data_IF_688402346045
#
_entry.id   IF_688402346045
#
_cell.length_a   1.000
_cell.length_b   1.000
_cell.length_c   1.000
_cell.angle_alpha   90.00
_cell.angle_beta   90.00
_cell.angle_gamma   90.00
#
_symmetry.space_group_name_H-M   'P 1'
#
loop_
_entity.id
_entity.type
_entity.pdbx_description
1 polymer ?
#
# COMPACT_ATOMS: atom_id res chain seq x y z
N UNK A 1 -1.52 -2.30 -16.72
CA UNK A 1 -2.62 -1.88 -16.33
C UNK A 1 -2.20 -0.01 -16.68
N UNK A 2 -3.17 1.00 -16.85
CA UNK A 2 -2.94 2.21 -17.21
C UNK A 2 -4.54 2.94 -16.82
N UNK A 3 -4.29 3.88 -15.60
CA UNK A 3 -5.08 4.36 -14.97
C UNK A 3 -5.61 5.49 -16.51
N UNK A 4 -6.58 5.58 -16.92
CA UNK A 4 -6.70 6.85 -17.70
C UNK A 4 -7.65 7.87 -16.82
N UNK A 5 -6.92 8.84 -16.46
CA UNK A 5 -7.47 9.93 -15.74
C UNK A 5 -8.30 10.84 -16.70
N UNK A 6 -9.86 10.88 -15.89
CA UNK A 6 -10.74 11.89 -16.94
C UNK A 6 -10.84 13.09 -16.04
N UNK A 7 -10.47 14.23 -16.76
CA UNK A 7 -10.66 15.48 -15.81
C UNK A 7 -12.27 15.93 -16.32
N UNK A 8 -12.65 17.13 -15.14
CA UNK A 8 -14.10 17.45 -15.96
C UNK A 8 -14.17 17.82 -17.15
N UNK A 9 -12.88 18.84 -17.48
CA UNK A 9 -13.00 19.20 -18.89
C UNK A 9 -12.19 18.12 -20.54
N UNK A 10 -12.32 16.82 -19.92
CA UNK A 10 -11.70 15.84 -20.67
C UNK A 10 -13.26 15.67 -21.79
N UNK A 11 -12.93 15.87 -22.87
CA UNK A 11 -13.65 15.22 -24.10
C UNK A 11 -14.37 13.68 -23.68
N UNK A 12 -15.18 12.99 -24.60
CA UNK A 12 -15.93 11.68 -24.39
C UNK A 12 -14.89 11.10 -25.46
N UNK A 13 -14.19 12.05 -26.69
CA UNK A 13 -13.82 11.11 -27.82
C UNK A 13 -12.08 11.63 -27.57
N UNK A 14 -11.75 12.45 -26.26
CA UNK A 14 -10.29 12.08 -26.01
C UNK A 14 -10.14 10.46 -24.84
N UNK A 15 -11.10 10.58 -24.48
CA UNK A 15 -11.08 9.35 -23.48
C UNK A 15 -10.91 8.44 -24.37
N UNK A 16 -12.18 8.02 -24.73
CA UNK A 16 -12.59 6.92 -26.11
C UNK A 16 -10.84 6.60 -26.71
N UNK A 17 -10.44 7.51 -27.29
CA UNK A 17 -8.74 7.84 -27.92
C UNK A 17 -7.95 6.97 -27.03
N UNK A 18 -7.38 7.44 -26.01
CA UNK A 18 -7.09 6.92 -24.70
C UNK A 18 -7.04 5.48 -24.50
N UNK A 19 -8.36 5.17 -24.15
CA UNK A 19 -8.95 3.50 -24.03
C UNK A 19 -8.31 3.07 -25.11
N UNK A 20 -8.44 3.18 -26.28
CA UNK A 20 -8.36 3.01 -27.42
C UNK A 20 -6.71 2.27 -27.60
N UNK A 21 -5.73 3.52 -27.30
CA UNK A 21 -4.38 3.46 -27.49
C UNK A 21 -4.09 2.73 -26.53
N UNK A 22 -4.44 2.55 -25.22
CA UNK A 22 -4.20 1.83 -24.31
C UNK A 22 -4.59 0.29 -24.69
N UNK A 23 -5.26 -0.37 -25.54
CA UNK A 23 -5.76 -1.63 -25.61
C UNK A 23 -4.56 -1.71 -27.04
N UNK A 24 -4.04 -0.52 -27.55
CA UNK A 24 -2.76 -1.53 -29.08
C UNK A 24 -1.94 -1.67 -27.88
N UNK A 25 -1.56 -0.37 -27.00
CA UNK A 25 -0.22 -0.46 -26.04
C UNK A 25 -0.21 -2.16 -25.11
N UNK A 26 -1.40 -3.01 -25.47
CA UNK A 26 -1.32 -4.25 -25.18
C UNK A 26 -1.72 -3.90 -23.20
N UNK A 27 -2.10 -2.69 -22.80
CA UNK A 27 -2.19 -2.15 -21.27
C UNK A 27 -3.49 -2.67 -21.08
N UNK A 28 -3.89 -2.88 -20.02
CA UNK A 28 -5.45 -2.68 -19.45
C UNK A 28 -5.67 -1.68 -18.99
N UNK A 29 -7.08 -1.29 -19.62
CA UNK A 29 -7.28 0.80 -19.06
C UNK A 29 -8.42 1.02 -18.26
N UNK A 30 -8.31 1.29 -17.21
CA UNK A 30 -8.75 1.58 -16.03
C UNK A 30 -9.63 3.40 -16.55
N UNK A 31 -10.64 3.71 -15.85
CA UNK A 31 -10.81 5.05 -16.03
C UNK A 31 -10.91 5.57 -14.82
N UNK A 32 -10.25 6.35 -14.36
CA UNK A 32 -9.97 6.96 -12.75
C UNK A 32 -10.64 8.14 -12.82
N UNK A 33 -11.21 9.02 -11.98
CA UNK A 33 -11.27 10.37 -11.92
C UNK A 33 -9.98 10.99 -11.35
N UNK A 34 -10.00 12.89 -10.92
CA UNK A 34 -8.99 13.22 -10.54
C UNK A 34 -8.77 13.37 -8.83
N UNK A 35 -7.80 12.47 -8.44
CA UNK A 35 -7.06 12.74 -7.10
C UNK A 35 -5.72 12.65 -6.84
N UNK A 36 -5.57 12.70 -6.02
CA UNK A 36 -3.69 12.56 -5.60
C UNK A 36 -3.62 10.95 -5.31
N UNK A 37 -2.71 10.19 -6.33
CA UNK A 37 -2.37 8.74 -6.24
C UNK A 37 -3.91 8.45 -7.25
N UNK A 38 -4.48 9.26 -7.91
CA UNK A 38 -5.57 8.13 -8.31
C UNK A 38 -6.70 6.88 -7.71
N UNK A 39 -6.94 5.57 -8.52
CA UNK A 39 -7.24 4.36 -7.65
C UNK A 39 -5.75 4.03 -6.69
N UNK A 40 -4.86 3.42 -7.76
CA UNK A 40 -4.17 2.48 -7.04
C UNK A 40 -3.12 2.85 -6.13
N UNK A 41 -2.53 4.23 -6.13
CA UNK A 41 -1.39 4.99 -5.30
C UNK A 41 -2.56 5.05 -4.65
N UNK A 42 -3.44 5.45 -4.16
CA UNK A 42 -4.57 6.82 -2.99
C UNK A 42 -4.59 5.15 -2.28
N UNK A 43 -4.80 3.80 -2.70
CA UNK A 43 -5.11 2.66 -1.92
C UNK A 43 -4.14 2.26 -1.07
N UNK A 44 -2.74 2.22 -1.99
CA UNK A 44 -1.39 1.93 -1.60
C UNK A 44 -1.34 2.26 -0.54
N UNK A 45 -1.23 4.21 -0.65
CA UNK A 45 -0.86 4.80 0.29
C UNK A 45 -1.70 4.57 1.70
N UNK A 46 -2.90 4.13 1.93
CA UNK A 46 -3.88 3.63 3.14
C UNK A 46 -3.38 2.92 3.82
N UNK A 47 -2.92 2.06 2.99
CA UNK A 47 -2.24 0.58 3.67
C UNK A 47 -1.10 0.60 4.32
N UNK A 48 -0.87 1.08 3.34
CA UNK A 48 0.56 1.64 3.71
C UNK A 48 1.16 2.18 5.08
N UNK A 49 0.45 3.59 5.49
CA UNK A 49 0.01 3.77 6.29
C UNK A 49 -0.19 3.00 7.79
N UNK A 50 -1.48 1.76 7.53
CA UNK A 50 -1.63 1.02 8.32
C UNK A 50 -0.76 0.19 8.63
N UNK A 51 -0.05 -0.46 7.95
CA UNK A 51 1.17 -1.08 7.60
C UNK A 51 2.55 -0.46 8.57
N UNK A 52 2.22 0.85 8.54
CA UNK A 52 3.81 1.44 8.92
C UNK A 52 3.00 1.67 10.83
N UNK A 53 2.18 1.63 10.96
CA UNK A 53 1.42 1.76 12.44
C UNK A 53 1.34 0.50 13.04
N UNK A 54 1.49 -0.77 12.22
CA UNK A 54 1.20 -2.06 12.81
C UNK A 54 2.70 -2.09 13.57
N UNK A 55 3.74 -2.07 12.39
CA UNK A 55 5.13 -2.21 12.78
C UNK A 55 5.83 -1.12 13.97
N UNK A 56 5.41 -0.14 14.08
CA UNK A 56 5.74 0.47 15.54
C UNK A 56 4.57 -0.41 16.52
N UNK A 57 3.52 -0.68 16.31
CA UNK A 57 2.96 -1.27 17.63
C UNK A 57 3.77 -2.79 17.82
N UNK A 58 4.42 -3.17 16.86
CA UNK A 58 5.07 -4.22 17.54
C UNK A 58 5.73 -5.04 16.36
N UNK A 59 4.72 -5.34 15.42
CA UNK A 59 4.83 -6.22 14.49
C UNK A 59 6.08 -6.06 13.59
N UNK A 60 6.83 -7.28 13.34
CA UNK A 60 8.29 -7.35 12.23
C UNK A 60 7.63 -6.93 11.01
N UNK A 61 8.21 -6.15 9.98
CA UNK A 61 8.23 -5.79 8.52
C UNK A 61 8.61 -6.73 8.32
N UNK A 62 9.20 -7.89 8.25
CA UNK A 62 9.44 -9.40 7.42
C UNK A 62 8.04 -10.55 8.02
N UNK A 63 7.58 -10.49 9.01
CA UNK A 63 6.42 -11.26 9.48
C UNK A 63 5.50 -10.75 8.16
N UNK A 64 5.19 -9.28 7.88
CA UNK A 64 4.09 -8.39 7.88
C UNK A 64 4.24 -9.23 6.10
N UNK A 65 5.15 -8.77 5.64
CA UNK A 65 5.72 -9.19 4.26
C UNK A 65 5.27 -10.78 3.85
N UNK A 66 5.82 -11.26 4.50
CA UNK A 66 5.05 -12.70 4.47
C UNK A 66 4.09 -13.22 4.77
N UNK A 67 3.27 -12.73 5.36
CA UNK A 67 1.54 -13.28 5.70
C UNK A 67 1.20 -12.62 4.20
N UNK A 68 1.25 -11.51 4.04
CA UNK A 68 0.73 -10.70 2.64
C UNK A 68 1.72 -11.96 1.49
N UNK A 69 2.46 -12.36 1.47
CA UNK A 69 2.82 -13.63 0.42
C UNK A 69 2.17 -14.77 0.16
N UNK A 70 2.17 -14.79 1.50
CA UNK A 70 1.67 -16.44 2.00
C UNK A 70 -0.33 -15.96 1.39
N UNK A 71 -0.64 -15.06 1.49
CA UNK A 71 -1.90 -14.33 1.28
C UNK A 71 -2.25 -15.01 -0.33
N UNK A 72 -1.09 -14.65 -0.83
CA UNK A 72 -1.48 -14.96 -2.57
C UNK A 72 -0.54 -13.41 -3.22
N UNK A 73 -0.71 -12.81 -2.59
CA UNK A 73 0.07 -11.63 -2.87
C UNK A 73 1.89 -11.57 -3.78
N UNK A 74 1.91 -11.02 -4.64
CA UNK A 74 3.21 -10.63 -5.68
C UNK A 74 4.20 -10.63 -4.85
N UNK A 75 4.17 -9.44 -3.70
CA UNK A 75 5.15 -9.03 -3.15
C UNK A 75 4.84 -8.85 -1.67
N UNK A 76 5.39 -8.88 -0.56
CA UNK A 76 5.07 -8.11 0.41
C UNK A 76 4.68 -6.77 0.31
N UNK A 77 4.52 -5.74 1.41
CA UNK A 77 4.58 -4.45 1.08
C UNK A 77 6.22 -3.64 1.37
N UNK A 78 7.18 -4.44 2.07
CA UNK A 78 8.00 -3.71 2.39
C UNK A 78 8.93 -4.39 0.95
N UNK A 79 8.89 -5.24 0.32
CA UNK A 79 9.04 -5.51 -0.68
C UNK A 79 9.16 -4.45 -1.84
N UNK A 80 7.93 -4.65 -2.16
CA UNK A 80 7.58 -3.27 -2.80
C UNK A 80 8.12 -1.89 -2.94
N UNK A 81 8.40 -1.21 -1.42
CA UNK A 81 9.09 -0.17 -1.14
C UNK A 81 10.44 -0.37 -1.71
N UNK A 82 11.07 -1.46 -1.21
CA UNK A 82 12.46 -1.55 -2.12
C UNK A 82 12.60 -1.35 -3.21
N UNK A 83 11.55 -1.96 -4.06
CA UNK A 83 11.59 -2.40 -5.19
C UNK A 83 11.64 -0.48 -5.97
N UNK A 84 10.76 -0.10 -5.38
CA UNK A 84 10.35 1.07 -5.86
C UNK A 84 11.30 2.47 -5.91
N UNK A 85 11.67 1.79 -4.52
CA UNK A 85 12.78 3.19 -4.02
C UNK A 85 11.99 3.75 -2.84
N UNK A 86 12.78 3.39 -1.68
CA UNK A 86 12.02 4.34 -0.47
C UNK A 86 12.26 6.11 -0.68
N UNK A 87 13.15 6.30 -1.15
CA UNK A 87 13.30 7.40 -1.68
C UNK A 87 12.10 8.76 -2.28
N UNK A 88 10.86 7.50 -2.98
CA UNK A 88 9.96 8.18 -3.22
C UNK A 88 8.74 8.64 -2.67
N UNK A 89 8.44 7.44 -1.34
CA UNK A 89 7.63 7.37 -0.56
C UNK A 89 8.19 8.77 0.54
N UNK A 90 9.60 8.85 0.63
CA UNK A 90 9.94 9.92 1.18
C UNK A 90 10.10 11.01 0.92
N UNK A 91 9.99 11.58 -0.58
CA UNK A 91 9.94 12.73 -0.99
C UNK A 91 8.40 13.40 -1.17
N UNK A 92 7.25 12.19 -1.19
CA UNK A 92 6.05 12.57 -0.80
C UNK A 92 5.90 13.17 0.81
N UNK A 93 6.07 12.16 1.33
CA UNK A 93 6.09 12.60 2.97
C UNK A 93 6.79 13.85 3.40
N UNK A 94 7.97 13.93 2.56
CA UNK A 94 8.21 15.45 3.10
C UNK A 94 7.20 16.97 2.23
N UNK A 95 6.53 16.12 1.20
CA UNK A 95 5.97 17.52 0.40
C UNK A 95 4.55 17.68 0.85
N UNK A 96 4.12 16.28 1.90
CA UNK A 96 3.26 16.14 2.80
C UNK A 96 3.08 16.92 4.37
N UNK A 97 4.34 16.84 4.74
CA UNK A 97 4.76 17.11 6.06
C UNK A 97 3.93 18.35 6.64
N UNK A 98 4.06 19.71 5.85
CA UNK A 98 3.33 21.34 6.18
C UNK A 98 1.75 20.99 5.94
N UNK A 99 0.97 19.90 5.40
CA UNK A 99 -0.24 20.06 5.61
C UNK A 99 -1.01 18.90 6.59
N UNK A 100 -0.19 18.32 7.65
CA UNK A 100 -0.33 17.03 8.39
C UNK A 100 -0.72 17.67 9.77
N UNK A 101 -2.57 17.18 10.05
CA UNK A 101 -2.72 17.95 11.02
C UNK A 101 -1.64 17.48 12.37
N UNK A 102 -1.81 18.20 13.43
CA UNK A 102 -1.01 17.87 14.67
C UNK A 102 -1.51 16.61 15.52
N UNK A 103 -2.49 16.10 15.61
CA UNK A 103 -2.92 14.87 16.29
C UNK A 103 -3.07 13.89 15.08
N UNK A 104 -2.49 13.79 13.70
CA UNK A 104 -2.58 12.48 12.97
C UNK A 104 -0.94 11.83 13.58
N UNK A 105 -1.08 10.79 13.30
CA UNK A 105 -0.23 9.38 14.18
C UNK A 105 0.74 9.35 13.22
N UNK A 106 1.97 9.97 13.11
CA UNK A 106 3.18 9.85 12.16
C UNK A 106 3.96 8.53 12.19
N UNK A 107 4.30 7.42 11.70
CA UNK A 107 5.69 7.01 12.09
C UNK A 107 6.72 7.41 11.52
N UNK A 108 7.62 7.38 12.40
CA UNK A 108 9.00 8.41 11.72
C UNK A 108 9.94 6.97 11.07
N UNK A 109 9.82 5.39 11.37
CA UNK A 109 10.16 4.50 11.02
C UNK A 109 10.80 4.30 9.16
N UNK A 110 10.17 4.45 8.39
CA UNK A 110 10.38 4.79 6.81
C UNK A 110 11.28 6.04 6.69
N UNK A 111 11.19 7.08 7.26
CA UNK A 111 12.03 8.34 7.46
C UNK A 111 13.67 8.06 8.04
N UNK A 112 13.85 6.84 8.55
CA UNK A 112 15.18 6.65 9.62
C UNK A 112 15.81 5.64 8.62
N UNK A 113 15.11 5.06 8.18
CA UNK A 113 15.05 3.82 6.75
C UNK A 113 16.20 5.03 5.25
N UNK A 114 15.33 5.89 4.87
CA UNK A 114 15.82 7.00 4.12
C UNK A 114 16.76 7.63 4.81
N UNK A 115 17.14 8.43 6.07
CA UNK A 115 17.94 9.44 6.13
C UNK A 115 19.44 8.11 6.19
N UNK A 116 19.54 6.82 6.42
CA UNK A 116 20.96 6.26 6.20
C UNK A 116 21.37 5.71 4.75
N UNK A 117 20.08 6.29 3.51
CA UNK A 117 20.57 6.43 2.19
C UNK A 117 20.07 4.97 1.98
N UNK A 118 19.32 3.97 2.44
CA UNK A 118 18.87 3.41 2.24
C UNK A 118 17.23 2.51 1.73
N UNK A 119 17.78 3.06 0.33
CA UNK A 119 16.50 3.12 -0.49
C UNK A 119 15.94 1.64 -1.52
N UNK A 120 16.59 0.67 -0.67
CA UNK A 120 16.14 -0.55 -1.02
C UNK A 120 17.16 -0.94 -2.22
N UNK A 121 16.15 -1.67 -3.46
CA UNK A 121 16.86 -2.30 -4.61
C UNK A 121 18.76 -1.66 -5.24
N UNK A 122 18.02 -0.18 -5.44
CA UNK A 122 19.11 0.78 -6.10
C UNK A 122 19.97 1.35 -5.00
N UNK A 123 20.10 1.10 -4.14
CA UNK A 123 20.98 1.39 -3.13
C UNK A 123 21.76 -0.13 -2.55
N UNK A 124 21.21 -0.85 -3.04
CA UNK A 124 21.39 -2.75 -2.17
C UNK A 124 21.20 -3.37 -1.09
N UNK A 125 20.42 -2.15 -0.50
CA UNK A 125 19.96 -1.79 0.90
C UNK A 125 18.87 -1.17 1.29
N UNK A 126 17.96 -1.67 1.70
CA UNK A 126 16.42 -1.24 2.17
C UNK A 126 16.11 -2.07 3.58
N UNK A 127 14.84 -2.08 3.57
CA UNK A 127 14.31 -3.59 4.39
C UNK A 127 14.95 -5.08 4.21
N UNK A 128 15.37 -5.25 3.04
CA UNK A 128 15.96 -6.63 2.57
C UNK A 128 17.44 -5.85 2.07
N UNK A 129 18.78 -6.55 1.91
CA UNK A 129 19.56 -6.78 1.46
C UNK A 129 19.39 -7.33 0.06
N UNK A 130 20.53 -6.71 -0.97
CA UNK A 130 20.89 -7.04 -2.54
C UNK A 130 22.33 -6.86 -2.63
N UNK A 131 22.12 -7.65 -3.52
CA UNK A 131 23.66 -7.98 -3.81
C UNK A 131 23.81 -9.70 -4.98
N UNK A 132 24.85 -9.32 -5.45
CA UNK A 132 25.00 -10.96 -6.45
C UNK A 132 24.76 -12.07 -5.17
N UNK A 133 25.74 -11.97 -4.41
CA UNK A 133 25.85 -13.10 -3.72
C UNK A 133 24.88 -13.51 -1.96
N UNK A 134 23.78 -12.46 -2.24
CA UNK A 134 23.04 -12.51 -1.39
C UNK A 134 21.56 -13.31 -1.53
N UNK A 135 21.31 -13.91 -0.43
CA UNK A 135 20.02 -15.23 -0.89
C UNK A 135 18.86 -13.86 -1.07
N UNK A 136 18.00 -14.21 -1.87
CA UNK A 136 16.03 -13.38 -1.83
C UNK A 136 16.04 -13.51 -0.81
N UNK A 137 15.31 -12.36 -0.16
CA UNK A 137 14.16 -11.92 0.79
C UNK A 137 15.57 -12.21 2.06
N UNK A 138 16.43 -11.62 2.13
CA UNK A 138 17.67 -11.38 3.49
C UNK A 138 16.92 -10.33 3.88
N UNK A 139 16.44 -10.56 5.28
CA UNK A 139 16.04 -9.42 5.95
C UNK A 139 17.36 -7.91 6.26
N UNK A 140 17.44 -6.87 6.40
CA UNK A 140 18.11 -6.49 6.87
C UNK A 140 17.97 -6.07 8.33
N UNK A 141 18.52 -6.76 9.40
CA UNK A 141 18.82 -7.05 10.51
C UNK A 141 18.82 -5.37 10.91
N UNK A 142 19.10 -4.63 10.73
CA UNK A 142 19.37 -3.51 11.03
C UNK A 142 17.71 -2.63 11.26
N UNK A 143 16.86 -3.01 10.69
CA UNK A 143 15.70 -2.80 9.96
C UNK A 143 15.05 -2.73 11.67
N UNK A 144 15.27 -4.07 12.63
CA UNK A 144 14.52 -4.20 13.48
C UNK A 144 15.04 -3.34 14.94
N UNK A 145 16.33 -3.21 14.49
CA UNK A 145 16.62 -2.24 15.16
C UNK A 145 16.68 -0.85 15.59
N UNK A 146 16.42 -0.61 14.44
CA UNK A 146 15.51 1.14 13.59
C UNK A 146 14.00 0.92 14.53
N UNK A 147 12.92 -0.53 14.25
CA UNK A 147 11.80 0.02 15.00
C UNK A 147 11.84 -0.36 16.31
N UNK A 148 13.21 -0.90 17.55
CA UNK A 148 12.88 -0.75 18.80
C UNK A 148 13.20 0.64 19.52
N UNK A 149 14.27 1.06 18.58
CA UNK A 149 14.65 2.59 18.71
C UNK A 149 13.65 3.21 18.73
N UNK A 150 12.60 3.87 17.39
CA UNK A 150 11.46 4.79 17.59
C UNK A 150 10.55 4.40 18.16
N UNK A 151 9.93 3.21 18.43
CA UNK A 151 9.01 2.39 19.78
C UNK A 151 9.90 3.14 21.30
N UNK A 152 10.75 3.15 21.42
CA UNK A 152 11.79 3.38 22.47
C UNK A 152 11.36 5.24 22.79
N UNK A 153 11.94 5.77 21.58
CA UNK A 153 11.61 7.01 21.77
C UNK A 153 10.31 7.93 21.87
N UNK A 154 9.13 6.75 21.13
CA UNK A 154 7.40 7.23 21.12
C UNK A 154 6.85 6.58 22.47
N UNK A 155 7.15 5.93 23.21
CA UNK A 155 6.91 5.38 24.63
C UNK A 155 5.85 4.30 24.27
N UNK A 156 5.97 3.35 23.36
CA UNK A 156 5.28 2.25 22.63
C UNK A 156 5.55 1.21 23.09
N UNK A 157 5.01 0.06 23.96
CA UNK A 157 4.89 -0.73 24.50
C UNK A 157 4.68 -2.02 22.84
N UNK A 158 5.47 -2.72 22.72
CA UNK A 158 5.08 -3.27 21.58
C UNK A 158 4.35 -4.38 21.69
N UNK A 159 3.30 -5.25 21.10
CA UNK A 159 2.35 -6.13 21.29
C UNK A 159 2.34 -7.24 19.81
N UNK A 160 2.33 -8.64 20.33
CA UNK A 160 2.52 -9.44 19.37
C UNK A 160 1.07 -8.98 18.34
N UNK A 161 1.67 -9.68 16.92
CA UNK A 161 0.18 -9.53 16.06
C UNK A 161 0.30 -10.93 15.26
N UNK A 162 -0.84 -11.53 15.34
CA UNK A 162 -1.06 -13.00 14.31
C UNK A 162 -1.29 -12.95 12.76
N UNK A 163 -0.51 -13.71 12.58
CA UNK A 163 -1.27 -13.62 11.04
C UNK A 163 -2.33 -12.94 10.53
N UNK A 164 -3.67 -13.40 11.37
CA UNK A 164 -4.67 -13.36 10.87
C UNK A 164 -5.03 -11.38 10.74
N UNK A 165 -4.53 -11.01 12.27
CA UNK A 165 -4.23 -9.69 12.44
C UNK A 165 -4.17 -8.82 11.47
N UNK A 166 -2.75 -9.17 10.93
CA UNK A 166 -2.10 -8.64 9.83
C UNK A 166 -2.94 -8.39 8.80
N UNK A 167 -3.44 -9.77 8.12
CA UNK A 167 -4.34 -9.88 7.25
C UNK A 167 -5.27 -8.92 6.82
N UNK A 168 -6.43 -9.05 8.21
CA UNK A 168 -7.62 -7.77 8.31
C UNK A 168 -7.21 -7.02 8.40
N UNK A 169 -6.28 -6.28 8.76
CA UNK A 169 -5.83 -4.72 9.08
C UNK A 169 -5.50 -4.19 7.77
N UNK A 170 -4.76 -5.16 6.57
CA UNK A 170 -4.48 -4.70 5.63
C UNK A 170 -5.28 -5.25 4.76
N UNK A 171 -6.32 -5.85 4.57
CA UNK A 171 -7.68 -5.72 3.69
C UNK A 171 -8.77 -4.44 4.02
N UNK A 172 -8.82 -4.69 5.36
CA UNK A 172 -9.91 -3.19 5.91
C UNK A 172 -9.33 -2.10 6.03
N UNK A 173 -7.97 -1.65 5.59
CA UNK A 173 -7.56 -0.27 5.09
C UNK A 173 -7.38 -0.10 3.35
N UNK A 174 -7.13 -1.72 2.87
CA UNK A 174 -7.80 -1.31 1.30
C UNK A 174 -9.02 -1.16 0.79
N UNK A 175 -9.89 -1.51 1.67
CA UNK A 175 -11.68 -1.86 1.30
C UNK A 175 -12.12 -0.58 1.81
N UNK A 176 -11.86 -0.18 3.18
CA UNK A 176 -11.67 1.41 3.57
C UNK A 176 -11.62 2.60 2.80
N UNK A 177 -10.91 2.40 2.27
CA UNK A 177 -10.32 3.40 1.13
C UNK A 177 -11.00 3.42 -0.44
N UNK A 178 -11.06 1.89 -0.51
CA UNK A 178 -11.77 1.84 -1.86
C UNK A 178 -13.18 2.39 -1.73
N UNK A 179 -14.25 1.98 -0.86
CA UNK A 179 -15.29 2.86 -0.54
C UNK A 179 -15.34 4.21 -0.91
N UNK A 180 -14.76 4.90 -0.47
CA UNK A 180 -14.02 6.44 -0.05
C UNK A 180 -13.44 6.76 -1.93
N UNK A 181 -13.00 6.09 -2.97
CA UNK A 181 -12.81 6.25 -4.32
C UNK A 181 -14.09 5.81 -5.03
N UNK A 182 -14.85 5.20 -4.27
CA UNK A 182 -16.38 4.96 -5.14
C UNK A 182 -17.14 6.12 -4.58
N UNK A 183 -17.36 6.52 -3.68
CA UNK A 183 -18.55 7.60 -2.96
C UNK A 183 -17.79 8.63 -3.51
N UNK A 184 -16.91 9.11 -3.79
CA UNK A 184 -16.37 10.32 -4.71
C UNK A 184 -16.38 10.30 -5.71
N UNK A 185 -16.75 9.36 -6.66
CA UNK A 185 -16.30 8.98 -8.33
C UNK A 185 -15.46 8.79 -8.69
N UNK A 186 -14.63 8.36 -7.96
CA UNK A 186 -12.78 8.04 -8.74
C UNK A 186 -12.58 6.63 -9.42
N UNK A 187 -13.41 5.87 -8.60
CA UNK A 187 -13.68 4.69 -9.74
C UNK A 187 -15.35 4.77 -9.67
N UNK A 188 -15.73 4.13 -10.98
CA UNK A 188 -17.23 3.94 -11.02
C UNK A 188 -17.79 3.08 -10.77
N UNK A 189 -17.53 1.49 -10.70
CA UNK A 189 -17.62 0.16 -9.88
C UNK A 189 -16.57 -0.12 -9.19
N UNK A 190 -16.65 -1.15 -8.27
CA UNK A 190 -15.63 -1.56 -7.76
C UNK A 190 -14.87 -2.43 -8.15
N UNK A 191 -15.32 -3.18 -9.01
CA UNK A 191 -14.34 -4.41 -9.94
C UNK A 191 -13.73 -3.45 -10.86
N UNK A 192 -13.85 -1.93 -11.25
CA UNK A 192 -12.48 -1.18 -11.62
C UNK A 192 -11.24 -0.14 -10.87
N UNK A 193 -11.79 -1.01 -9.65
CA UNK A 193 -10.51 -1.11 -8.03
C UNK A 193 -9.77 -2.47 -8.27
N UNK A 194 -10.65 -3.41 -8.26
CA UNK A 194 -9.81 -4.99 -8.39
C UNK A 194 -9.43 -5.23 -9.66
N UNK A 195 -9.57 -4.52 -11.05
CA UNK A 195 -8.91 -4.93 -12.19
C UNK A 195 -7.46 -3.96 -11.84
N UNK A 196 -7.40 -2.63 -11.03
CA UNK A 196 -6.37 -2.00 -10.62
C UNK A 196 -5.66 -3.24 -10.51
N UNK A 197 -6.05 -3.46 -9.23
CA UNK A 197 -5.14 -4.35 -8.51
C UNK A 197 -4.71 -5.81 -8.17
N UNK A 198 -5.50 -6.47 -9.27
CA UNK A 198 -4.97 -7.35 -9.69
C UNK A 198 -4.21 -7.52 -10.81
N UNK A 199 -4.02 -6.36 -11.95
CA UNK A 199 -3.13 -6.30 -13.06
C UNK A 199 -1.95 -5.00 -12.64
N UNK A 200 -2.07 -4.35 -11.50
CA UNK A 200 -0.93 -3.24 -11.16
C UNK A 200 -0.12 -3.39 -9.73
N UNK A 201 -0.89 -4.25 -8.64
CA UNK A 201 -0.47 -4.01 -7.26
C UNK A 201 -0.32 -5.62 -6.94
N UNK A 202 -0.12 -6.26 -7.68
CA UNK A 202 -0.07 -8.17 -7.37
C UNK A 202 -0.75 -8.49 -6.59
N UNK A 203 -2.23 -8.28 -6.34
CA UNK A 203 -2.98 -8.49 -5.58
C UNK A 203 -3.70 -10.03 -6.43
N UNK A 204 -3.73 -10.61 -5.18
CA UNK A 204 -4.30 -12.41 -6.78
C UNK A 204 -5.34 -12.51 -6.90
N UNK A 205 -5.09 -12.71 -8.72
CA UNK A 205 -6.11 -12.79 -9.21
C UNK A 205 -7.44 -13.87 -9.15
N UNK A 206 -6.60 -15.05 -8.25
CA UNK A 206 -7.81 -16.30 -8.07
C UNK A 206 -8.38 -15.96 -7.31
N UNK A 207 -8.25 -14.40 -5.94
CA UNK A 207 -9.10 -14.03 -5.07
C UNK A 207 -10.04 -12.61 -5.89
N UNK A 208 -9.94 -12.67 -7.12
CA UNK A 208 -10.69 -11.44 -7.81
C UNK A 208 -10.63 -9.94 -7.90
N UNK A 209 -9.98 -9.36 -6.48
CA UNK A 209 -9.36 -8.15 -5.83
C UNK A 209 -9.76 -7.70 -4.55
N UNK A 210 -9.54 -6.58 -4.36
CA UNK A 210 -10.21 -6.13 -2.82
C UNK A 210 -11.77 -6.19 -2.68
N UNK A 211 -11.90 -5.28 -3.65
CA UNK A 211 -13.51 -5.55 -3.51
C UNK A 211 -14.23 -6.73 -3.48
N UNK A 212 -14.11 -7.62 -4.29
CA UNK A 212 -14.44 -8.89 -4.65
C UNK A 212 -14.21 -9.91 -3.88
N UNK A 213 -12.94 -9.57 -2.90
CA UNK A 213 -12.59 -10.32 -1.71
C UNK A 213 -13.40 -9.88 -0.28
N UNK A 214 -13.69 -8.97 -0.09
CA UNK A 214 -14.06 -8.36 0.28
C UNK A 214 -15.83 -9.21 0.64
N UNK A 215 -16.40 -9.06 -0.62
CA UNK A 215 -17.73 -9.82 -0.90
C UNK A 215 -17.95 -11.40 -0.68
N UNK A 216 -16.76 -11.38 -0.84
CA UNK A 216 -16.49 -13.17 -0.63
C UNK A 216 -16.47 -13.93 1.11
N UNK A 217 -15.66 -12.75 2.01
CA UNK A 217 -15.48 -12.82 3.21
C UNK A 217 -16.72 -12.28 4.11
N UNK A 218 -17.52 -11.85 3.43
CA UNK A 218 -18.87 -11.39 4.36
C UNK A 218 -18.76 -9.67 4.67
N UNK A 219 -19.46 -8.61 4.12
CA UNK A 219 -19.42 -7.17 4.03
C UNK A 219 -19.56 -6.90 5.46
N UNK A 220 -20.17 -7.22 6.38
CA UNK A 220 -20.03 -7.43 8.13
C UNK A 220 -18.82 -7.44 8.86
N UNK A 221 -18.05 -8.86 8.16
CA UNK A 221 -16.57 -8.81 8.76
C UNK A 221 -15.90 -7.68 8.61
N UNK A 222 -16.27 -7.39 7.42
CA UNK A 222 -15.16 -6.03 6.50
C UNK A 222 -15.44 -4.79 7.56
N UNK A 223 -16.57 -4.58 7.91
CA UNK A 223 -17.58 -3.56 9.14
C UNK A 223 -16.53 -3.28 9.88
N UNK A 224 -16.98 -4.54 10.80
CA UNK A 224 -16.32 -4.62 11.70
C UNK A 224 -14.90 -4.81 12.10
N UNK A 225 -14.29 -5.11 11.36
CA UNK A 225 -12.69 -4.86 11.03
C UNK A 225 -12.15 -3.21 10.66
N UNK A 226 -12.76 -2.98 10.00
CA UNK A 226 -12.50 -1.24 9.37
C UNK A 226 -12.95 -0.65 11.10
N UNK A 227 -14.18 -0.75 11.44
CA UNK A 227 -14.54 0.06 12.89
C UNK A 227 -13.09 -0.48 13.52
N UNK A 228 -13.03 -1.30 13.96
CA UNK A 228 -12.07 -1.75 15.18
C UNK A 228 -10.66 -1.52 14.51
N UNK A 229 -10.13 -1.12 13.69
CA UNK A 229 -8.96 -0.76 13.45
C UNK A 229 -8.72 1.20 12.94
N UNK A 230 -10.38 1.44 13.18
CA UNK A 230 -10.00 2.85 12.98
C UNK A 230 -9.86 3.55 13.99
N UNK A 231 -10.36 2.72 15.10
CA UNK A 231 -10.12 3.81 16.63
C UNK A 231 -8.09 3.26 17.41
N UNK A 232 -7.49 2.53 16.57
CA UNK A 232 -5.93 2.42 16.65
C UNK A 232 -5.59 3.33 15.97
#
# INVERSE_FOLDING_TARGET
LLEVVVAEKTSKDTVATAFNLAKKMKKVPVRSGVCDGFIGNRILSKYLIGTYHMVEDGASPFHVDKVIREFGCAMGIFQVIDLAGGDIGWATRKRKAPFRHKDDRYVEIPDRVCERGWFGQKTSKGYYLYGEDIPFLTPNPEIEIICEQERERVGITPKKFDDMEILDKYIAAMVYEGTKILSEKIALKPSDIDVVFTNGYGFPKWRGGPMKYADMIGLDKILKNIQKYSEE
#
